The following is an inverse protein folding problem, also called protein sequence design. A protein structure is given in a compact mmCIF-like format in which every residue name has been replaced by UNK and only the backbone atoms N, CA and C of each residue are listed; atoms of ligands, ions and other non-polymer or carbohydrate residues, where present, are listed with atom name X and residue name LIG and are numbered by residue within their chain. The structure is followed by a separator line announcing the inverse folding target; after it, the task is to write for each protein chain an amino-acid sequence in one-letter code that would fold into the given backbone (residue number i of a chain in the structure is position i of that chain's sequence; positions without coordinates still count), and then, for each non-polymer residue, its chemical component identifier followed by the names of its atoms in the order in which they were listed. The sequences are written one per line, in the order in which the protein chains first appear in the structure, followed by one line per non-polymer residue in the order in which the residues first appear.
data_IF_564922675267
#
_entry.id   IF_564922675267
#
_cell.length_a   1.000
_cell.length_b   1.000
_cell.length_c   1.000
_cell.angle_alpha   90.00
_cell.angle_beta   90.00
_cell.angle_gamma   90.00
#
_symmetry.space_group_name_H-M   'P 1'
#
loop_
_entity.id
_entity.type
_entity.pdbx_description
1 polymer ?
#
# COMPACT_ATOMS: atom_id res chain seq x y z
N UNK A 1 3.16 -3.61 -22.28
CA UNK A 1 2.97 -4.64 -21.72
C UNK A 1 1.61 -5.42 -21.13
N UNK A 2 1.65 -6.74 -21.04
CA UNK A 2 0.76 -7.54 -20.05
C UNK A 2 0.64 -7.78 -19.37
N UNK A 3 0.07 -7.34 -17.86
CA UNK A 3 0.16 -7.29 -16.36
C UNK A 3 -0.87 -8.23 -16.11
N UNK A 4 -0.05 -9.17 -14.73
CA UNK A 4 -1.22 -9.83 -14.20
C UNK A 4 -0.92 -8.53 -12.92
N UNK A 5 -2.02 -7.92 -12.06
CA UNK A 5 -1.64 -6.99 -11.17
C UNK A 5 -2.45 -7.46 -10.09
N UNK A 6 -1.92 -8.47 -9.10
CA UNK A 6 -2.51 -8.70 -7.78
C UNK A 6 -2.90 -7.91 -7.18
N UNK A 7 -4.01 -7.86 -6.20
CA UNK A 7 -4.38 -6.86 -5.17
C UNK A 7 -4.80 -5.38 -6.01
N UNK A 8 -5.14 -5.27 -7.14
CA UNK A 8 -5.25 -4.29 -8.02
C UNK A 8 -6.71 -3.43 -7.67
N UNK A 9 -7.25 -4.17 -6.78
CA UNK A 9 -8.28 -3.46 -6.35
C UNK A 9 -8.11 -2.75 -4.94
N UNK A 10 -7.46 -2.67 -4.54
CA UNK A 10 -6.43 -1.97 -3.36
C UNK A 10 -6.46 -0.46 -3.56
N UNK A 11 -5.94 -0.29 -2.81
CA UNK A 11 -5.55 1.75 -2.77
C UNK A 11 -4.60 1.78 -3.69
N UNK A 12 -3.20 1.36 -3.21
CA UNK A 12 -2.19 1.71 -4.27
C UNK A 12 -1.93 0.92 -5.69
N UNK A 13 -2.77 -0.57 -5.60
CA UNK A 13 -2.70 -1.34 -6.79
C UNK A 13 -3.70 -0.52 -7.74
N UNK A 14 -4.94 -0.15 -7.31
CA UNK A 14 -5.60 0.78 -8.36
C UNK A 14 -5.24 2.06 -9.17
N UNK A 15 -4.66 2.61 -8.17
CA UNK A 15 -3.76 3.94 -8.74
C UNK A 15 -2.61 3.29 -9.54
N UNK A 16 -1.84 2.19 -9.73
CA UNK A 16 -0.96 1.47 -10.17
C UNK A 16 -1.53 1.43 -11.86
N UNK A 17 -2.81 0.68 -11.71
CA UNK A 17 -3.53 -0.45 -12.68
C UNK A 17 -3.99 1.15 -13.74
N UNK A 18 -3.98 2.41 -13.02
CA UNK A 18 -4.78 3.45 -13.53
C UNK A 18 -3.44 4.02 -14.95
N UNK A 19 -2.49 4.24 -13.71
CA UNK A 19 -1.10 4.83 -14.81
C UNK A 19 -1.00 3.58 -15.58
N UNK A 20 -0.31 2.22 -15.29
CA UNK A 20 -0.47 1.69 -16.65
C UNK A 20 -1.50 1.78 -18.07
N UNK A 21 -2.38 1.86 -17.47
CA UNK A 21 -3.65 1.59 -18.50
C UNK A 21 -3.61 3.26 -19.17
N UNK A 22 -4.08 4.21 -18.31
CA UNK A 22 -4.04 5.24 -19.16
C UNK A 22 -3.20 5.94 -19.63
N UNK A 23 -2.03 5.99 -18.97
CA UNK A 23 -0.58 6.86 -19.45
C UNK A 23 0.65 6.01 -19.98
N UNK A 24 0.80 4.78 -19.87
CA UNK A 24 1.33 3.88 -20.92
C UNK A 24 0.54 2.59 -21.64
N UNK A 25 -0.67 2.79 -21.58
CA UNK A 25 -1.32 1.94 -22.61
C UNK A 25 -1.14 0.27 -22.65
N UNK A 26 -0.96 0.09 -21.37
CA UNK A 26 -0.72 -1.26 -21.17
C UNK A 26 -2.17 -2.36 -21.38
N UNK A 27 -1.82 -3.65 -21.19
CA UNK A 27 -3.24 -4.75 -21.44
C UNK A 27 -3.10 -4.69 -19.48
N UNK A 28 -4.26 -4.76 -18.77
CA UNK A 28 -3.88 -5.24 -17.20
C UNK A 28 -4.73 -6.06 -17.12
N UNK A 29 -4.82 -7.11 -16.63
CA UNK A 29 -5.61 -7.78 -16.00
C UNK A 29 -4.96 -8.13 -14.43
N UNK A 30 -6.14 -7.65 -13.29
CA UNK A 30 -6.45 -7.59 -11.86
C UNK A 30 -6.96 -9.00 -11.72
N UNK A 31 -6.18 -9.43 -10.25
CA UNK A 31 -6.65 -10.97 -9.38
C UNK A 31 -6.66 -10.16 -8.28
N UNK A 32 -7.99 -10.24 -7.78
CA UNK A 32 -8.26 -9.62 -6.12
C UNK A 32 -9.40 -10.01 -5.48
N UNK A 33 -9.04 -10.54 -4.67
CA UNK A 33 -10.19 -11.77 -3.80
C UNK A 33 -11.05 -10.71 -2.97
N UNK A 34 -11.17 -9.39 -2.78
CA UNK A 34 -11.91 -8.60 -2.34
C UNK A 34 -12.36 -8.61 -1.02
N UNK A 35 -11.32 -8.15 0.02
CA UNK A 35 -11.42 -8.02 1.01
C UNK A 35 -11.77 -6.83 1.76
N UNK A 36 -11.79 -6.26 2.74
CA UNK A 36 -12.32 -5.41 3.59
C UNK A 36 -11.90 -3.97 2.86
N UNK A 37 -10.77 -3.67 2.25
CA UNK A 37 -9.71 -3.03 1.33
C UNK A 37 -9.41 -3.23 0.30
N UNK A 38 -10.22 -3.64 -0.59
CA UNK A 38 -10.16 -4.35 -1.86
C UNK A 38 -11.35 -4.31 -2.27
N UNK A 39 -11.89 -3.25 -3.20
CA UNK A 39 -12.92 -2.72 -3.60
C UNK A 39 -12.97 -2.42 -4.93
N UNK A 40 -14.50 -3.28 -5.55
CA UNK A 40 -14.67 -3.08 -7.07
C UNK A 40 -14.75 -1.69 -7.54
N UNK A 41 -15.40 -0.79 -6.68
CA UNK A 41 -15.40 0.91 -6.76
C UNK A 41 -13.89 1.07 -6.80
N UNK A 42 -12.97 0.79 -6.18
CA UNK A 42 -11.81 1.73 -6.61
C UNK A 42 -11.69 1.73 -7.93
N UNK A 43 -12.27 0.62 -9.35
CA UNK A 43 -11.44 0.41 -10.49
C UNK A 43 -12.65 0.31 -11.38
N UNK A 44 -14.20 1.59 -10.48
CA UNK A 44 -15.34 1.59 -11.44
C UNK A 44 -15.07 2.41 -12.14
N UNK A 45 -14.46 3.45 -12.38
CA UNK A 45 -13.79 4.50 -13.67
C UNK A 45 -13.04 3.48 -15.22
N UNK A 46 -12.57 1.95 -14.69
CA UNK A 46 -12.08 1.36 -15.61
C UNK A 46 -12.30 0.33 -16.48
N UNK A 47 -14.34 0.61 -15.83
CA UNK A 47 -15.03 -0.63 -16.13
C UNK A 47 -15.22 -0.39 -17.66
N UNK A 48 -15.01 -1.47 -18.28
CA UNK A 48 -15.65 -1.41 -19.76
C UNK A 48 -14.49 -1.45 -21.02
N UNK A 49 -13.52 -0.50 -20.13
CA UNK A 49 -12.07 -0.90 -20.79
C UNK A 49 -11.22 -1.66 -21.85
N UNK A 50 -11.21 -1.38 -23.09
CA UNK A 50 -11.21 -2.76 -23.68
C UNK A 50 -9.83 -3.35 -23.37
N UNK A 51 -9.04 -2.73 -22.64
CA UNK A 51 -7.10 -3.17 -21.71
C UNK A 51 -7.27 -3.96 -20.37
N UNK A 52 -8.55 -3.44 -20.20
CA UNK A 52 -8.63 -4.15 -18.33
C UNK A 52 -9.36 -5.16 -18.58
N UNK A 53 -9.28 -6.47 -17.76
CA UNK A 53 -10.03 -7.54 -17.08
C UNK A 53 -9.69 -7.11 -15.61
N UNK A 54 -11.08 -7.74 -14.92
CA UNK A 54 -10.77 -8.41 -13.67
C UNK A 54 -11.30 -9.42 -13.21
N UNK A 55 -10.78 -10.10 -12.28
CA UNK A 55 -10.84 -11.50 -11.80
C UNK A 55 -10.77 -11.54 -10.76
N UNK A 56 -12.14 -12.27 -10.05
CA UNK A 56 -12.29 -12.39 -8.27
C UNK A 56 -11.28 -13.80 -8.07
N UNK A 57 -10.67 -13.63 -7.64
CA UNK A 57 -9.59 -14.89 -6.70
C UNK A 57 -8.68 -14.30 -5.87
N UNK A 58 -8.20 -15.33 -4.98
CA UNK A 58 -7.05 -15.08 -3.97
C UNK A 58 -5.79 -15.70 -4.85
N UNK A 59 -4.42 -14.99 -4.32
CA UNK A 59 -3.37 -15.36 -4.95
C UNK A 59 -2.64 -16.70 -4.17
N UNK A 60 -3.20 -16.75 -3.35
CA UNK A 60 -3.13 -18.28 -2.56
C UNK A 60 -3.56 -19.05 -2.98
N UNK A 61 -4.55 -19.51 -3.92
CA UNK A 61 -5.07 -20.48 -4.81
C UNK A 61 -4.57 -20.36 -6.21
N UNK A 62 -4.00 -21.31 -6.20
CA UNK A 62 -3.10 -21.53 -7.74
C UNK A 62 -3.77 -21.60 -9.22
N UNK A 63 -5.09 -22.21 -8.52
CA UNK A 63 -6.29 -22.38 -10.06
C UNK A 63 -6.56 -21.06 -9.80
N UNK A 64 -6.80 -20.41 -9.34
CA UNK A 64 -7.44 -18.76 -9.37
C UNK A 64 -6.04 -18.20 -10.44
N UNK A 65 -4.51 -18.15 -9.51
CA UNK A 65 -3.55 -17.36 -10.04
C UNK A 65 -3.29 -18.04 -11.93
N UNK A 66 -3.22 -19.45 -12.19
CA UNK A 66 -3.31 -19.90 -13.23
C UNK A 66 -4.61 -19.51 -14.47
N UNK A 67 -5.70 -19.37 -13.84
CA UNK A 67 -6.48 -18.64 -14.88
C UNK A 67 -6.77 -17.34 -15.22
N UNK A 68 -6.11 -16.41 -14.13
CA UNK A 68 -5.46 -15.22 -14.40
C UNK A 68 -4.29 -14.94 -15.22
N UNK A 69 -3.46 -15.70 -15.05
CA UNK A 69 -2.67 -15.44 -16.17
C UNK A 69 -2.82 -16.09 -17.38
N UNK A 70 -3.63 -16.87 -17.42
CA UNK A 70 -4.48 -17.56 -18.88
C UNK A 70 -5.08 -16.76 -19.83
N UNK A 71 -6.05 -16.12 -18.88
CA UNK A 71 -6.80 -15.22 -19.18
C UNK A 71 -6.22 -13.43 -19.69
N UNK A 72 -5.09 -13.31 -19.41
CA UNK A 72 -4.17 -11.79 -19.55
C UNK A 72 -3.13 -12.35 -20.65
N UNK A 73 -2.47 -13.50 -20.59
CA UNK A 73 -1.35 -13.79 -21.50
C UNK A 73 -0.16 -12.96 -20.77
N UNK A 74 -0.13 -12.80 -19.67
CA UNK A 74 0.55 -11.83 -18.59
C UNK A 74 2.48 -12.03 -19.22
N UNK A 75 2.82 -11.09 -18.74
CA UNK A 75 4.28 -10.82 -19.43
C UNK A 75 4.75 -10.77 -18.20
N UNK A 76 4.69 -10.19 -17.37
CA UNK A 76 5.24 -10.24 -15.86
C UNK A 76 3.95 -10.10 -14.68
N UNK A 77 4.55 -10.56 -13.74
CA UNK A 77 3.44 -10.62 -12.56
C UNK A 77 3.50 -9.03 -11.49
N UNK A 78 2.94 -8.21 -10.90
CA UNK A 78 3.07 -7.02 -9.62
C UNK A 78 2.05 -7.21 -9.13
N UNK A 79 3.24 -8.10 -8.05
CA UNK A 79 1.96 -7.90 -6.41
C UNK A 79 2.12 -6.96 -5.64
N UNK A 80 0.77 -6.90 -5.46
CA UNK A 80 0.30 -5.48 -4.31
C UNK A 80 -0.73 -6.63 -2.89
N UNK A 81 -0.97 -7.19 -3.69
CA UNK A 81 -1.96 -8.33 -3.05
C UNK A 81 -1.14 -8.70 -1.60
N UNK A 82 -1.70 -8.20 -0.07
CA UNK A 82 -1.26 -8.39 1.19
C UNK A 82 -2.57 -7.84 2.32
N UNK A 83 -2.36 -8.39 3.24
CA UNK A 83 -2.99 -8.07 4.09
C UNK A 83 -2.37 -6.86 5.29
N UNK A 84 -3.19 -5.47 5.02
CA UNK A 84 -1.15 -4.09 5.49
C UNK A 84 -1.91 -3.14 6.73
N UNK A 85 -2.72 -4.11 7.67
CA UNK A 85 -3.29 -3.26 9.06
C UNK A 85 -2.47 -3.42 9.87
N UNK A 86 -1.84 -2.77 10.95
CA UNK A 86 -0.76 -3.35 11.73
C UNK A 86 -1.21 -4.18 13.25
N UNK A 87 -2.54 -3.15 13.32
CA UNK A 87 -3.21 -3.16 14.25
C UNK A 87 -3.80 -4.37 13.89
N UNK A 88 -4.78 -5.20 12.97
CA UNK A 88 -5.40 -6.12 12.48
C UNK A 88 -4.10 -7.44 12.68
N UNK A 89 -3.21 -7.71 12.06
CA UNK A 89 -1.81 -8.01 12.42
C UNK A 89 -1.55 -8.63 13.37
N UNK A 90 -1.51 -7.46 14.75
CA UNK A 90 -1.52 -8.24 16.16
C UNK A 90 -2.73 -8.95 16.72
N UNK A 91 -3.91 -8.46 16.44
CA UNK A 91 -5.18 -9.57 16.64
C UNK A 91 -5.26 -10.62 15.70
N UNK A 92 -5.09 -10.73 14.83
CA UNK A 92 -5.52 -12.12 13.70
C UNK A 92 -3.76 -11.77 12.54
N UNK A 93 -3.24 -12.60 13.26
CA UNK A 93 -2.08 -12.86 12.21
C UNK A 93 -2.14 -13.91 11.37
N UNK A 94 -3.40 -14.91 11.71
CA UNK A 94 -2.63 -16.27 10.54
C UNK A 94 -3.16 -15.30 8.85
N UNK A 95 -4.33 -14.37 8.62
CA UNK A 95 -4.18 -13.90 7.56
C UNK A 95 -3.45 -13.25 6.68
N UNK A 96 -2.50 -12.79 7.25
CA UNK A 96 -0.91 -12.09 7.18
C UNK A 96 -0.04 -13.24 6.61
N UNK A 97 -0.25 -14.23 7.17
CA UNK A 97 0.67 -14.86 6.99
C UNK A 97 0.24 -16.47 5.52
N UNK A 98 -0.56 -16.27 5.58
CA UNK A 98 -1.53 -17.02 4.46
C UNK A 98 -1.33 -16.23 3.20
N UNK A 99 -1.99 -14.76 3.28
CA UNK A 99 -1.93 -14.06 2.13
C UNK A 99 -0.52 -13.32 1.83
N UNK A 100 0.52 -13.03 2.65
CA UNK A 100 1.80 -12.35 2.34
C UNK A 100 2.77 -13.06 2.04
N UNK A 101 3.02 -13.98 2.71
CA UNK A 101 4.24 -15.21 2.55
C UNK A 101 3.44 -16.81 1.68
N UNK A 102 2.50 -17.38 1.97
CA UNK A 102 2.01 -18.20 0.98
C UNK A 102 1.43 -17.90 -0.36
N UNK A 103 0.86 -16.82 -0.55
CA UNK A 103 0.19 -16.04 -1.69
C UNK A 103 1.46 -15.84 -2.44
N UNK A 104 2.50 -14.88 -2.06
CA UNK A 104 3.86 -14.64 -2.25
C UNK A 104 4.55 -15.90 -3.57
N UNK A 105 4.36 -17.00 -2.34
CA UNK A 105 5.19 -18.67 -2.60
C UNK A 105 4.38 -18.71 -3.88
N UNK A 106 3.42 -18.69 -4.07
CA UNK A 106 2.29 -19.64 -4.87
C UNK A 106 2.55 -18.59 -6.42
N UNK A 107 2.56 -17.28 -6.17
CA UNK A 107 2.75 -16.38 -7.49
C UNK A 107 4.25 -16.65 -8.38
N UNK A 108 4.91 -16.47 -6.91
CA UNK A 108 6.52 -17.21 -7.39
C UNK A 108 7.04 -18.31 -8.46
N UNK A 109 5.97 -19.70 -7.73
CA UNK A 109 6.20 -20.31 -8.50
C UNK A 109 5.31 -20.50 -10.31
N UNK A 110 4.07 -20.06 -10.19
CA UNK A 110 3.43 -19.86 -11.33
C UNK A 110 4.28 -18.91 -12.19
N UNK A 111 4.52 -17.65 -11.25
CA UNK A 111 6.04 -16.73 -12.65
C UNK A 111 7.24 -17.84 -12.98
N UNK A 112 7.62 -18.40 -12.61
CA UNK A 112 8.88 -19.49 -12.70
C UNK A 112 8.40 -20.51 -13.34
N UNK A 113 7.52 -21.12 -13.28
CA UNK A 113 6.70 -22.15 -14.40
C UNK A 113 6.44 -21.83 -15.66
N UNK A 114 6.05 -20.50 -15.72
CA UNK A 114 5.89 -19.88 -17.13
C UNK A 114 6.67 -18.86 -17.24
N UNK A 115 8.00 -18.71 -16.64
CA UNK A 115 9.28 -17.69 -16.93
C UNK A 115 8.64 -16.06 -17.21
N UNK A 116 7.69 -16.01 -16.23
CA UNK A 116 7.47 -14.62 -16.26
C UNK A 116 8.52 -13.53 -15.46
N UNK A 117 8.59 -12.25 -15.89
CA UNK A 117 9.20 -11.35 -14.75
C UNK A 117 8.08 -11.31 -13.12
N UNK A 118 8.58 -11.18 -12.45
CA UNK A 118 7.97 -10.73 -10.74
C UNK A 118 7.92 -9.61 -9.81
N UNK A 119 7.38 -8.51 -9.63
CA UNK A 119 7.91 -7.77 -9.35
C UNK A 119 6.85 -7.64 -7.93
N UNK A 120 7.38 -7.40 -6.87
CA UNK A 120 7.16 -7.79 -5.65
C UNK A 120 7.05 -6.60 -4.98
N UNK A 121 5.64 -5.63 -4.46
CA UNK A 121 5.21 -4.40 -3.75
C UNK A 121 5.42 -4.80 -2.63
N UNK A 122 6.80 -4.00 -1.39
CA UNK A 122 6.90 -3.78 -0.35
C UNK A 122 6.61 -3.03 0.87
N UNK A 123 7.04 -2.73 1.66
CA UNK A 123 6.98 -1.61 2.68
C UNK A 123 8.21 -1.69 3.18
N UNK A 124 8.95 0.17 3.67
CA UNK A 124 9.98 0.14 4.67
C UNK A 124 9.86 -0.32 6.14
N UNK A 125 8.68 -1.03 6.43
CA UNK A 125 8.39 -1.55 7.77
C UNK A 125 9.21 -2.88 7.82
N UNK A 126 10.07 -3.25 6.71
CA UNK A 126 10.76 -4.67 6.55
C UNK A 126 11.72 -4.29 7.36
N UNK A 127 12.16 -2.88 7.86
CA UNK A 127 13.79 -2.40 8.37
C UNK A 127 13.94 -2.21 9.80
N UNK A 128 12.33 -2.07 10.37
CA UNK A 128 11.94 -1.41 11.53
C UNK A 128 12.28 0.25 11.90
N UNK A 129 12.53 0.15 13.13
CA UNK A 129 12.75 2.02 13.33
C UNK A 129 14.04 2.30 13.53
N UNK A 130 13.93 3.65 12.88
CA UNK A 130 15.91 4.05 12.92
C UNK A 130 15.66 5.89 13.74
N UNK A 131 16.76 5.90 14.81
CA UNK A 131 16.48 7.56 15.19
C UNK A 131 17.52 8.38 14.46
N UNK A 132 18.09 7.50 13.74
CA UNK A 132 18.84 9.30 12.64
C UNK A 132 19.16 8.36 11.35
N UNK A 133 19.69 9.14 10.41
CA UNK A 133 20.07 8.55 8.97
C UNK A 133 18.56 8.11 8.34
N UNK A 134 19.10 7.39 7.01
CA UNK A 134 18.21 7.13 6.02
C UNK A 134 18.22 5.30 6.00
N UNK A 135 17.37 4.21 5.93
CA UNK A 135 17.67 2.97 5.10
C UNK A 135 17.99 3.02 3.38
N UNK A 136 18.44 2.30 3.88
CA UNK A 136 19.32 1.79 2.41
C UNK A 136 18.85 0.76 1.97
N UNK A 137 18.97 -0.28 0.50
CA UNK A 137 17.86 -1.40 0.29
C UNK A 137 19.22 -2.81 0.88
N UNK A 138 20.20 -1.94 1.29
CA UNK A 138 21.33 -3.04 2.15
C UNK A 138 21.18 -2.65 3.39
N UNK A 139 20.07 -1.94 4.20
CA UNK A 139 19.98 -1.63 5.74
C UNK A 139 19.40 -3.68 6.05
N UNK A 140 19.61 -4.34 7.19
CA UNK A 140 19.22 -5.27 7.61
C UNK A 140 17.94 -5.39 7.66
N UNK A 141 17.10 -6.56 7.58
CA UNK A 141 15.58 -6.30 7.79
C UNK A 141 15.19 -6.69 9.58
N UNK A 142 14.93 -5.57 10.35
CA UNK A 142 13.91 -5.85 11.77
C UNK A 142 12.76 -5.58 11.84
N UNK A 143 11.51 -6.41 11.13
CA UNK A 143 10.62 -6.33 11.32
C UNK A 143 9.94 -6.31 12.66
N UNK A 144 9.11 -4.91 13.25
CA UNK A 144 8.64 -4.93 14.83
C UNK A 144 7.09 -5.86 14.81
N UNK A 145 6.08 -6.16 13.59
CA UNK A 145 5.01 -6.40 14.06
C UNK A 145 4.85 -7.84 13.22
N UNK A 146 3.52 -8.45 12.98
CA UNK A 146 3.31 -9.60 12.64
C UNK A 146 3.39 -9.38 10.60
N UNK A 147 2.73 -8.01 10.53
CA UNK A 147 2.82 -7.34 9.34
C UNK A 147 3.84 -7.35 8.59
N UNK A 148 4.72 -6.47 8.98
CA UNK A 148 6.22 -6.27 8.92
C UNK A 148 7.31 -7.38 8.66
N UNK A 149 7.20 -8.36 9.57
CA UNK A 149 7.55 -9.74 9.37
C UNK A 149 6.96 -10.39 8.33
N UNK A 150 5.68 -10.75 7.74
CA UNK A 150 5.72 -11.50 6.97
C UNK A 150 5.43 -11.05 5.64
N UNK A 151 5.59 -9.61 5.29
CA UNK A 151 6.41 -8.67 4.11
C UNK A 151 7.73 -8.69 3.98
N UNK A 152 8.54 -8.97 5.21
CA UNK A 152 10.05 -9.21 4.87
C UNK A 152 10.21 -10.71 4.49
N UNK A 153 10.01 -11.88 5.50
CA UNK A 153 9.56 -12.88 4.85
C UNK A 153 8.97 -13.01 2.83
N UNK A 154 8.22 -12.19 2.64
CA UNK A 154 7.87 -12.19 1.36
C UNK A 154 8.97 -11.87 0.51
N UNK A 155 9.69 -10.67 0.96
CA UNK A 155 10.87 -10.19 0.83
C UNK A 155 12.06 -10.99 -0.05
N UNK A 156 11.77 -11.99 1.38
CA UNK A 156 13.22 -12.86 1.22
C UNK A 156 13.30 -13.93 0.46
N UNK A 157 11.19 -14.34 0.03
CA UNK A 157 10.76 -15.43 -0.77
C UNK A 157 11.23 -15.15 -1.87
N UNK A 158 11.18 -13.82 -2.10
CA UNK A 158 11.53 -13.07 -3.71
C UNK A 158 12.58 -13.26 -4.01
N UNK A 159 13.78 -12.61 -3.27
CA UNK A 159 15.31 -12.92 -3.39
C UNK A 159 15.93 -14.34 -3.73
N UNK A 160 15.53 -14.95 -2.75
CA UNK A 160 15.34 -16.40 -2.75
C UNK A 160 15.33 -17.35 -4.55
N UNK A 161 14.17 -16.83 -4.43
CA UNK A 161 14.08 -17.36 -6.03
C UNK A 161 14.70 -16.78 -7.56
N UNK A 162 15.34 -15.70 -7.23
CA UNK A 162 16.10 -14.87 -7.99
C UNK A 162 17.52 -15.66 -7.99
N UNK A 163 17.92 -16.04 -6.56
CA UNK A 163 19.46 -16.58 -6.81
C UNK A 163 19.19 -18.33 -6.28
N UNK A 164 18.44 -18.92 -6.66
CA UNK A 164 18.55 -20.52 -6.19
C UNK A 164 17.86 -20.56 -8.08
N UNK A 165 16.70 -19.92 -8.25
CA UNK A 165 16.27 -19.86 -9.74
C UNK A 165 16.32 -19.67 -11.14
N UNK A 166 17.38 -18.03 -11.02
CA UNK A 166 17.63 -17.45 -11.59
C UNK A 166 15.92 -16.63 -12.24
N UNK A 167 14.94 -16.38 -11.54
CA UNK A 167 13.93 -15.83 -11.46
C UNK A 167 14.17 -14.43 -11.91
N UNK A 168 13.67 -13.72 -12.79
CA UNK A 168 13.65 -12.70 -13.16
C UNK A 168 12.62 -11.40 -12.14
N UNK A 169 13.00 -11.34 -10.91
CA UNK A 169 12.23 -10.65 -9.75
C UNK A 169 13.09 -9.67 -9.34
N UNK A 170 11.93 -8.46 -9.22
CA UNK A 170 12.36 -7.14 -8.28
C UNK A 170 11.60 -7.04 -7.17
N UNK A 171 12.11 -6.31 -6.25
CA UNK A 171 11.30 -5.79 -5.27
C UNK A 171 11.06 -4.05 -5.28
N UNK A 172 9.82 -3.68 -4.73
CA UNK A 172 9.76 -2.29 -4.45
C UNK A 172 9.38 -1.38 -2.83
N UNK A 173 10.31 -1.25 -2.32
CA UNK A 173 9.65 -0.69 -0.79
C UNK A 173 9.16 0.32 -1.02
N UNK A 174 8.06 0.82 -0.66
CA UNK A 174 7.46 2.18 -0.27
C UNK A 174 7.56 2.45 1.07
N UNK A 175 7.41 3.97 1.44
CA UNK A 175 7.66 4.60 2.51
C UNK A 175 5.78 4.51 2.87
N UNK A 176 5.40 5.38 3.73
CA UNK A 176 3.65 5.96 4.42
C UNK A 176 3.08 6.24 2.78
N UNK A 177 2.23 5.45 2.35
CA UNK A 177 1.33 6.21 1.31
C UNK A 177 0.30 6.73 1.85
N UNK A 178 -0.06 7.75 0.97
CA UNK A 178 -1.85 8.63 1.56
C UNK A 178 -2.13 9.06 -0.59
N UNK A 179 -3.73 9.43 -0.75
CA UNK A 179 -4.09 9.90 -1.28
C UNK A 179 -5.65 8.91 -1.72
N UNK A 180 -6.30 9.66 -2.91
CA UNK A 180 -7.55 8.72 -3.28
C UNK A 180 -7.70 7.44 -2.67
N UNK A 181 -8.69 6.79 -2.69
CA UNK A 181 -9.12 5.62 -2.26
C UNK A 181 -8.34 4.50 -1.48
N UNK A 182 -7.69 5.70 -0.25
CA UNK A 182 -6.89 5.15 1.38
C UNK A 182 -8.10 4.77 1.81
N UNK A 183 -8.17 3.08 2.52
CA UNK A 183 -9.37 2.40 3.15
C UNK A 183 -9.18 3.69 4.89
N UNK A 184 -10.34 4.18 4.99
CA UNK A 184 -11.09 4.71 6.43
C UNK A 184 -10.01 4.37 7.56
N UNK A 185 -9.19 3.50 7.72
CA UNK A 185 -8.65 2.99 8.81
C UNK A 185 -7.46 3.72 9.18
N UNK A 186 -6.66 4.63 8.02
CA UNK A 186 -5.56 4.60 8.15
C UNK A 186 -5.47 6.37 8.23
N UNK A 187 -4.27 6.58 8.98
CA UNK A 187 -4.42 8.24 9.36
C UNK A 187 -4.48 8.96 9.14
N UNK A 188 -4.31 8.94 7.36
CA UNK A 188 -4.71 10.37 6.64
C UNK A 188 -6.23 10.60 6.37
N UNK A 189 -6.94 8.82 5.87
CA UNK A 189 -8.69 8.82 5.87
C UNK A 189 -8.99 9.42 7.31
N UNK A 190 -8.53 8.84 8.32
CA UNK A 190 -9.34 8.73 9.45
C UNK A 190 -9.66 10.12 9.49
N UNK A 191 -8.23 10.84 9.98
CA UNK A 191 -8.35 12.31 10.46
C UNK A 191 -9.11 12.96 8.83
N UNK A 192 -9.21 12.76 8.15
CA UNK A 192 -10.20 13.84 7.27
C UNK A 192 -11.42 13.60 7.69
N UNK A 193 -12.20 11.74 7.62
CA UNK A 193 -13.30 11.82 8.03
C UNK A 193 -13.86 12.46 9.20
N UNK A 194 -12.91 12.05 10.17
CA UNK A 194 -13.27 12.25 11.23
C UNK A 194 -13.48 14.15 12.11
N UNK A 195 -13.00 14.81 11.12
CA UNK A 195 -12.44 16.50 10.99
C UNK A 195 -13.87 16.59 10.19
N UNK A 196 -14.20 16.17 9.13
CA UNK A 196 -15.47 16.66 8.29
C UNK A 196 -16.74 16.21 9.25
N UNK A 197 -16.70 15.38 10.13
CA UNK A 197 -18.29 15.19 10.59
C UNK A 197 -18.07 15.72 11.81
N UNK A 198 -17.18 16.15 12.30
CA UNK A 198 -17.00 16.30 13.61
C UNK A 198 -16.74 15.64 14.99
N UNK A 199 -15.78 13.67 14.32
CA UNK A 199 -15.55 13.26 15.55
C UNK A 199 -14.81 13.55 15.90
N UNK A 200 -14.05 12.98 17.29
CA UNK A 200 -12.72 12.85 17.53
C UNK A 200 -11.63 11.86 16.84
N UNK A 201 -10.46 13.04 17.18
CA UNK A 201 -9.51 12.29 15.97
C UNK A 201 -8.51 11.62 17.01
N UNK A 202 -8.50 9.85 17.30
CA UNK A 202 -7.21 9.76 17.61
C UNK A 202 -6.14 9.70 17.15
N UNK A 203 -5.19 10.19 18.03
CA UNK A 203 -3.49 10.37 17.93
C UNK A 203 -2.97 9.42 18.68
N UNK A 204 -2.60 8.32 18.37
CA UNK A 204 -1.53 7.26 19.43
C UNK A 204 -0.63 8.40 20.13
N UNK A 205 -0.35 8.03 20.85
CA UNK A 205 0.81 8.60 22.24
C UNK A 205 0.68 9.81 21.92
N UNK A 206 2.17 10.10 21.80
CA UNK A 206 2.28 11.86 21.74
C UNK A 206 2.12 12.74 20.30
N UNK A 207 2.09 11.75 19.71
CA UNK A 207 1.55 11.94 18.06
C UNK A 207 3.35 12.28 17.28
N UNK A 208 4.32 12.12 18.04
CA UNK A 208 5.37 12.79 17.65
C UNK A 208 6.87 11.13 16.31
N UNK A 209 6.06 10.24 16.47
CA UNK A 209 6.52 9.55 15.59
C UNK A 209 6.20 9.83 13.71
N UNK A 210 7.50 9.71 13.28
CA UNK A 210 8.09 9.94 12.22
C UNK A 210 7.51 9.60 11.10
N UNK A 211 6.91 10.15 9.61
CA UNK A 211 7.04 9.25 8.72
C UNK A 211 7.58 9.81 7.54
N UNK A 212 8.04 8.73 6.64
CA UNK A 212 7.82 9.31 5.65
C UNK A 212 7.20 9.53 4.17
N UNK A 213 6.07 10.19 3.70
CA UNK A 213 5.09 10.68 3.13
C UNK A 213 5.09 10.14 1.75
N UNK A 214 4.72 9.56 0.97
CA UNK A 214 4.61 9.36 -0.59
C UNK A 214 3.35 9.53 -1.29
N UNK A 215 2.48 10.27 -2.14
CA UNK A 215 1.58 10.35 -2.55
C UNK A 215 1.27 9.06 -3.68
N UNK A 216 -0.07 8.41 -3.57
CA UNK A 216 0.18 7.00 -4.18
C UNK A 216 0.36 7.05 -5.50
N UNK A 217 -0.05 8.27 -6.46
CA UNK A 217 0.54 7.96 -7.90
C UNK A 217 1.70 8.16 -8.21
N UNK A 218 2.61 9.30 -7.14
CA UNK A 218 4.31 8.79 -7.09
C UNK A 218 4.82 7.42 -7.28
N UNK A 219 4.46 6.60 -5.87
CA UNK A 219 4.97 5.55 -5.72
C UNK A 219 3.96 4.19 -7.11
N UNK A 220 3.14 4.79 -7.41
CA UNK A 220 3.22 3.62 -8.62
C UNK A 220 4.38 4.27 -9.46
N UNK A 221 3.70 5.19 -9.69
CA UNK A 221 5.06 5.63 -10.54
C UNK A 221 6.47 4.93 -10.52
N UNK A 222 6.73 5.13 -9.52
CA UNK A 222 8.17 4.39 -8.97
C UNK A 222 8.17 3.09 -9.19
N UNK A 223 6.95 2.40 -9.10
CA UNK A 223 6.94 1.09 -9.45
C UNK A 223 6.67 0.54 -10.64
N UNK A 224 6.37 1.28 -11.22
CA UNK A 224 6.44 1.52 -12.85
C UNK A 224 7.79 1.46 -13.19
N UNK A 225 8.64 2.23 -12.59
CA UNK A 225 10.09 2.46 -13.25
C UNK A 225 11.06 1.43 -12.87
N UNK A 226 10.64 0.50 -11.67
CA UNK A 226 11.16 -0.62 -11.12
C UNK A 226 10.71 -1.35 -12.33
N UNK A 227 9.35 -2.06 -12.86
CA UNK A 227 9.22 -2.69 -13.44
C UNK A 227 9.62 -2.88 -14.73
N UNK A 228 10.24 -1.56 -15.18
CA UNK A 228 10.75 -1.71 -16.74
C UNK A 228 11.83 -1.60 -16.87
N UNK A 229 12.99 -0.99 -15.84
CA UNK A 229 14.31 -0.32 -15.59
C UNK A 229 15.08 -1.45 -14.67
N UNK A 230 14.56 -1.77 -13.92
CA UNK A 230 14.83 -2.39 -12.79
C UNK A 230 15.80 -3.99 -12.47
N UNK A 231 17.10 -4.37 -12.34
CA UNK A 231 18.12 -5.45 -12.53
C UNK A 231 17.13 -6.26 -11.93
N UNK A 232 16.94 -7.26 -12.37
CA UNK A 232 16.79 -8.50 -11.56
C UNK A 232 17.60 -8.82 -10.40
N UNK A 233 16.84 -9.46 -9.72
CA UNK A 233 17.51 -9.56 -8.42
C UNK A 233 17.58 -8.74 -7.26
N UNK A 234 17.26 -7.06 -7.75
CA UNK A 234 17.59 -6.19 -6.91
C UNK A 234 16.41 -5.30 -6.08
N UNK A 235 16.43 -4.88 -4.90
CA UNK A 235 15.35 -4.62 -4.46
C UNK A 235 15.20 -2.62 -4.29
N UNK A 236 14.37 -1.98 -4.83
CA UNK A 236 14.50 -0.38 -4.96
C UNK A 236 13.43 -0.06 -3.74
N UNK A 237 14.13 1.40 -3.03
CA UNK A 237 13.32 2.15 -1.84
C UNK A 237 12.70 3.39 -2.99
N UNK A 238 11.33 3.33 -2.59
CA UNK A 238 10.93 4.78 -2.93
C UNK A 238 9.90 5.67 -1.72
N UNK A 239 10.95 6.18 -1.55
CA UNK A 239 10.40 7.41 -0.65
C UNK A 239 9.88 8.55 -1.04
N UNK A 240 8.87 9.28 -0.23
CA UNK A 240 8.69 10.36 -0.40
C UNK A 240 9.19 11.98 -0.30
N UNK A 241 9.23 13.16 -0.59
CA UNK A 241 9.69 13.89 -0.06
C UNK A 241 10.07 14.93 0.96
N UNK A 242 9.26 14.34 1.58
CA UNK A 242 8.59 15.13 2.84
C UNK A 242 8.66 13.60 3.99
N UNK A 243 9.20 14.67 5.49
CA UNK A 243 9.43 13.66 6.15
C UNK A 243 8.07 14.63 7.65
N UNK A 244 7.43 14.33 8.02
CA UNK A 244 6.68 14.15 8.89
C UNK A 244 6.08 13.97 10.58
N UNK A 245 6.17 14.35 11.60
CA UNK A 245 5.66 14.14 12.53
C UNK A 245 3.87 13.88 12.05
N UNK A 246 2.90 12.54 13.25
CA UNK A 246 1.94 12.31 12.43
C UNK A 246 1.25 13.20 13.36
N UNK A 247 1.37 14.34 14.21
CA UNK A 247 0.55 15.43 14.91
C UNK A 247 0.78 16.53 13.93
N UNK A 248 1.61 16.55 12.96
CA UNK A 248 1.37 18.12 11.82
C UNK A 248 1.03 16.97 10.74
N UNK A 249 0.70 16.07 10.45
CA UNK A 249 -0.36 15.40 9.30
C UNK A 249 -1.71 15.93 10.03
N UNK A 250 -1.83 15.65 11.04
CA UNK A 250 -3.29 15.98 11.69
C UNK A 250 -3.56 17.59 11.62
N UNK A 251 -2.43 18.32 12.10
CA UNK A 251 -2.30 19.60 12.23
C UNK A 251 -3.00 20.38 10.92
N UNK A 252 -2.30 19.69 9.84
CA UNK A 252 -2.47 20.25 8.14
C UNK A 252 -3.57 19.57 8.21
N UNK A 253 -4.57 18.35 8.17
CA UNK A 253 -5.39 18.03 7.78
C UNK A 253 -6.92 18.94 8.53
N UNK A 254 -6.50 19.46 9.69
CA UNK A 254 -7.48 20.52 11.02
C UNK A 254 -7.38 21.65 9.93
N UNK A 255 -6.69 22.15 9.73
CA UNK A 255 -6.39 23.69 8.88
C UNK A 255 -7.18 23.46 7.73
N UNK A 256 -7.27 22.24 7.00
CA UNK A 256 -7.72 21.98 5.57
C UNK A 256 -9.12 21.89 5.60
N UNK A 257 -9.65 21.66 7.14
CA UNK A 257 -11.30 20.94 7.08
C UNK A 257 -11.77 22.20 7.53
N UNK A 258 -11.24 22.89 8.67
CA UNK A 258 -11.70 23.95 8.92
C UNK A 258 -11.89 23.30 10.37
N UNK A 259 -12.01 22.12 10.82
CA UNK A 259 -12.04 21.29 11.78
C UNK A 259 -11.32 21.93 13.36
N UNK A 260 -12.15 21.91 14.58
CA UNK A 260 -11.86 22.58 15.46
C UNK A 260 -10.39 21.77 16.33
N UNK A 261 -9.67 22.05 16.76
CA UNK A 261 -8.06 21.45 17.42
C UNK A 261 -8.92 20.80 18.40
N UNK A 262 -9.78 21.27 19.14
CA UNK A 262 -10.46 20.56 20.24
C UNK A 262 -11.11 18.93 20.15
N UNK A 263 -10.86 18.73 18.82
CA UNK A 263 -11.28 17.25 18.18
C UNK A 263 -9.96 16.07 18.12
N UNK A 264 -9.50 16.69 18.67
CA UNK A 264 -7.31 15.87 18.56
C UNK A 264 -7.70 15.25 20.11
N UNK A 265 -7.63 13.85 20.25
CA UNK A 265 -7.71 13.39 21.39
C UNK A 265 -6.38 12.46 21.44
N UNK A 266 -5.77 12.22 22.64
CA UNK A 266 -4.56 10.98 22.86
C UNK A 266 -5.12 9.95 23.03
N UNK A 267 -5.03 9.19 22.00
CA UNK A 267 -5.29 7.73 22.78
C UNK A 267 -3.47 6.92 23.52
N UNK A 268 -3.87 5.69 24.00
CA UNK A 268 -2.84 4.61 24.38
C UNK A 268 -1.71 4.02 22.86
N UNK A 269 -1.07 4.32 23.01
CA UNK A 269 0.36 4.04 22.39
C UNK A 269 -0.34 2.90 21.54
N UNK A 270 0.06 2.04 20.42
CA UNK A 270 0.03 0.57 20.12
C UNK A 270 1.32 -0.22 20.49
N UNK A 271 1.08 -1.33 20.64
CA UNK A 271 2.54 -2.05 21.02
C UNK A 271 3.61 -2.17 19.69
N UNK A 272 5.03 -1.89 20.17
CA UNK A 272 6.31 -2.26 19.21
C UNK A 272 5.67 -0.74 17.94
N UNK A 273 5.20 0.31 18.50
CA UNK A 273 4.84 1.43 17.54
C UNK A 273 6.20 2.03 17.23
N UNK A 274 7.07 1.68 16.17
CA UNK A 274 8.20 2.72 15.37
C UNK A 274 8.06 3.75 15.44
N UNK A 275 9.23 4.39 16.04
CA UNK A 275 9.45 5.92 16.26
C UNK A 275 9.40 6.68 15.09
N UNK A 276 10.07 5.90 13.76
CA UNK A 276 11.24 7.06 12.59
C UNK A 276 11.04 5.99 11.27
N UNK A 277 10.02 6.08 10.32
CA UNK A 277 11.18 5.42 8.50
C UNK A 277 11.11 6.74 8.19
N UNK A 278 12.49 6.21 7.18
CA UNK A 278 13.30 7.45 6.30
C UNK A 278 13.99 6.04 5.53
N UNK A 279 13.70 6.80 4.30
CA UNK A 279 14.30 6.24 3.16
C UNK A 279 14.91 6.54 2.27
N UNK A 280 16.04 6.02 1.73
CA UNK A 280 16.79 6.66 0.31
C UNK A 280 16.07 5.89 -0.39
N UNK A 281 15.94 7.28 -1.55
CA UNK A 281 15.17 6.69 -2.74
C UNK A 281 16.45 6.90 -4.10
N UNK A 282 17.95 7.01 -3.83
CA UNK A 282 18.97 7.31 -5.00
C UNK A 282 19.10 6.02 -5.73
N UNK A 283 18.32 5.14 -5.38
CA UNK A 283 18.88 3.83 -6.31
C UNK A 283 17.93 3.81 -7.74
N UNK A 284 16.31 3.66 -7.21
CA UNK A 284 15.23 4.33 -7.80
C UNK A 284 15.45 5.48 -8.56
N UNK A 285 15.78 6.74 -8.14
CA UNK A 285 16.13 8.12 -8.85
C UNK A 285 16.96 7.78 -10.36
N UNK A 286 17.95 6.97 -9.89
CA UNK A 286 18.74 6.65 -11.00
C UNK A 286 18.11 5.50 -11.96
N UNK A 287 17.21 5.05 -12.03
CA UNK A 287 16.47 4.37 -13.16
C UNK A 287 15.21 5.97 -13.66
N UNK A 288 15.78 7.37 -13.30
CA UNK A 288 14.80 8.32 -13.94
C UNK A 288 13.34 8.35 -13.42
N UNK A 289 13.37 7.74 -12.63
CA UNK A 289 11.90 8.61 -11.57
C UNK A 289 12.21 10.00 -10.32
N UNK A 290 11.61 10.25 -10.18
CA UNK A 290 11.37 11.77 -8.98
C UNK A 290 9.94 11.69 -8.48
N UNK A 291 9.79 11.85 -7.04
CA UNK A 291 8.90 12.31 -6.47
C UNK A 291 8.25 13.79 -7.20
N UNK A 292 7.29 13.87 -7.44
CA UNK A 292 6.26 14.77 -8.31
C UNK A 292 5.23 15.59 -7.63
N UNK A 293 4.70 15.07 -6.29
CA UNK A 293 4.12 15.54 -5.27
C UNK A 293 4.21 15.48 -3.58
N UNK A 294 4.59 17.04 -3.50
CA UNK A 294 4.76 17.55 -2.25
C UNK A 294 3.81 17.54 -1.14
N UNK A 295 3.79 16.75 -0.16
CA UNK A 295 3.20 16.52 0.66
C UNK A 295 2.13 17.36 1.18
N UNK A 296 2.45 18.95 0.99
CA UNK A 296 1.29 19.65 1.28
C UNK A 296 0.19 19.96 0.40
N UNK A 297 0.50 19.82 -0.89
CA UNK A 297 -0.23 19.85 -2.13
C UNK A 297 -1.06 18.63 -2.72
N UNK A 298 -0.55 17.43 -1.92
CA UNK A 298 -1.12 16.19 -1.91
C UNK A 298 -2.28 16.08 -1.16
N UNK A 299 -1.85 16.26 0.32
CA UNK A 299 -2.98 16.07 1.11
C UNK A 299 -3.96 17.01 1.25
N UNK A 300 -4.05 18.38 0.43
CA UNK A 300 -5.03 18.94 0.27
C UNK A 300 -5.78 18.88 -0.89
N UNK A 301 -5.14 18.08 -2.00
CA UNK A 301 -5.98 17.15 -2.97
C UNK A 301 -6.34 16.01 -2.39
N UNK A 302 -5.97 15.02 -1.58
CA UNK A 302 -6.66 14.33 -0.94
C UNK A 302 -7.81 14.87 0.23
N UNK A 303 -7.82 15.81 1.21
CA UNK A 303 -9.21 16.51 1.93
C UNK A 303 -9.76 16.78 0.63
N UNK A 304 -10.13 17.03 -0.47
CA UNK A 304 -10.88 17.79 -1.38
C UNK A 304 -11.32 16.37 -2.05
N UNK A 305 -10.52 14.81 -2.41
CA UNK A 305 -11.04 14.16 -3.01
C UNK A 305 -12.13 13.60 -1.86
N UNK A 306 -11.99 13.07 -0.49
CA UNK A 306 -12.63 12.65 0.26
C UNK A 306 -14.08 13.61 0.35
N UNK A 307 -14.29 14.75 0.42
CA UNK A 307 -15.04 15.56 0.42
C UNK A 307 -15.86 15.32 -1.24
N UNK A 308 -15.36 15.63 -1.98
CA UNK A 308 -16.23 15.23 -3.40
C UNK A 308 -16.28 13.73 -3.61
N UNK A 309 -16.14 12.78 -2.71
CA UNK A 309 -16.43 11.64 -3.13
C UNK A 309 -16.79 11.22 -2.25
N UNK A 310 -17.92 11.80 -1.51
CA UNK A 310 -19.14 10.69 -0.43
C UNK A 310 -19.67 9.20 -0.60
N UNK A 311 -19.86 9.05 -1.99
CA UNK A 311 -20.39 8.26 -2.67
C UNK A 311 -19.19 6.48 -2.14
N UNK A 312 -17.78 6.96 -2.17
CA UNK A 312 -16.88 5.87 -2.09
C UNK A 312 -16.97 5.11 -0.81
N UNK A 313 -16.80 6.54 0.29
CA UNK A 313 -16.58 6.21 1.90
C UNK A 313 -17.67 5.91 2.69
N UNK A 314 -18.90 6.38 2.28
CA UNK A 314 -20.19 6.37 3.51
C UNK A 314 -20.21 5.25 3.27
N UNK A 315 -20.87 3.74 2.44
CA UNK A 315 -20.67 2.71 2.47
C UNK A 315 -19.78 1.63 3.05
N UNK A 316 -18.91 2.34 3.01
CA UNK A 316 -17.71 2.27 4.44
C UNK A 316 -17.60 2.35 5.99
N UNK A 317 -17.90 3.48 6.05
CA UNK A 317 -18.40 3.74 7.37
C UNK A 317 -19.34 3.40 8.46
N UNK A 318 -20.04 3.46 7.19
CA UNK A 318 -21.83 2.54 7.66
C UNK A 318 -21.90 1.23 8.24
N UNK A 319 -20.53 0.15 7.09
CA UNK A 319 -20.75 -1.10 7.60
C UNK A 319 -19.48 -1.43 8.35
N UNK A 320 -18.79 -2.51 8.05
CA UNK A 320 -17.89 -3.33 8.65
C UNK A 320 -16.83 -2.52 9.58
N UNK A 321 -16.29 -1.37 8.78
CA UNK A 321 -16.06 -0.26 9.49
C UNK A 321 -16.02 0.31 11.13
N UNK A 322 -17.14 0.27 10.68
CA UNK A 322 -17.77 0.89 12.19
C UNK A 322 -17.68 -0.07 13.25
N UNK A 323 -17.95 -1.10 13.02
CA UNK A 323 -17.58 -2.26 14.42
C UNK A 323 -16.32 -2.31 14.45
N UNK A 324 -15.33 -2.22 13.29
CA UNK A 324 -13.75 -2.01 13.64
C UNK A 324 -13.64 -1.19 14.33
N UNK A 325 -13.95 -0.13 14.17
CA UNK A 325 -13.38 1.35 15.12
C UNK A 325 -14.09 1.41 16.01
N UNK A 326 -15.35 1.04 16.69
CA UNK A 326 -15.95 0.63 17.82
C UNK A 326 -15.27 -0.22 18.77
N UNK A 327 -14.50 -1.09 18.41
CA UNK A 327 -13.91 -2.16 18.93
C UNK A 327 -12.56 -1.83 19.42
N UNK A 328 -12.04 -1.02 18.41
CA UNK A 328 -9.89 -0.69 18.33
C UNK A 328 -10.65 1.18 19.23
N UNK A 329 -10.79 1.66 19.42
CA UNK A 329 -11.19 2.79 20.08
C UNK A 329 -12.08 3.22 21.20
N UNK A 330 -13.27 2.21 21.54
CA UNK A 330 -14.08 2.07 22.51
C UNK A 330 -15.34 2.88 22.64
N UNK A 331 -15.26 3.83 21.30
CA UNK A 331 -16.80 4.21 21.42
C UNK A 331 -16.92 4.38 19.51
N UNK A 332 -18.36 5.09 19.04
CA UNK A 332 -19.47 4.59 18.17
C UNK A 332 -18.66 5.90 17.12
N UNK A 333 -18.43 5.76 16.21
CA UNK A 333 -18.72 6.86 15.09
C UNK A 333 -20.31 7.72 15.25
N UNK A 334 -19.34 9.34 14.89
CA UNK A 334 -20.83 10.14 15.11
C UNK A 334 -21.58 10.19 13.50
#
# INVERSE_FOLDING_TARGET
MRLLVCGGAGFIGSTFVRVRLLEHGDEVTVLDKLTYAGREENLQDLAGHARFRFLRGAIEDPAAVSAALDAGTAEAIVNFAAETHVDRSIAEPDAFVTTNALGTYVLLEAARARGLRFLQVSTDEVYGSIESGTFTETSPLRPSSPYSATKAGADLLVQSYFHTYGLPATLCRGSNNYGPYQYPEKLIPLMILGALHGDRLPVYGDGRQVRNWIHCTDFARAIGSVLERGVPGEVYNAGGPDELQNMAVVQRIIELTGAAPSQIEHVEDRPGHDRRYSLSSEKVRALGWEPGVRFADGVEQTVRWYRDNAWWWEPIRSGDYREYYERQYGRSLG
#
